data_IF_291020760567
#
_entry.id   IF_291020760567
#
_cell.length_a   1.000
_cell.length_b   1.000
_cell.length_c   1.000
_cell.angle_alpha   90.00
_cell.angle_beta   90.00
_cell.angle_gamma   90.00
#
_symmetry.space_group_name_H-M   'P 1'
#
loop_
_entity.id
_entity.type
_entity.pdbx_description
1 polymer ?
#
# COMPACT_ATOMS: atom_id res chain seq x y z
N UNK A 1 -2.95 -22.11 10.91
CA UNK A 1 -4.15 -22.12 11.96
C UNK A 1 -4.75 -22.82 11.04
N UNK A 2 -5.91 -23.55 11.91
CA UNK A 2 -6.73 -25.02 12.12
C UNK A 2 -8.15 -24.15 11.49
N UNK A 3 -8.33 -24.28 10.22
CA UNK A 3 -8.91 -23.94 9.56
C UNK A 3 -10.80 -24.26 9.87
N UNK A 4 -10.77 -24.98 10.70
CA UNK A 4 -11.83 -25.41 11.74
C UNK A 4 -12.33 -24.03 12.87
N UNK A 5 -10.97 -23.98 13.65
CA UNK A 5 -11.03 -23.00 14.85
C UNK A 5 -11.63 -21.68 14.06
N UNK A 6 -10.94 -20.85 12.81
CA UNK A 6 -11.43 -19.89 12.11
C UNK A 6 -12.92 -20.06 11.73
N UNK A 7 -13.45 -21.01 11.21
CA UNK A 7 -14.46 -21.12 10.89
C UNK A 7 -15.95 -21.01 12.14
N UNK A 8 -15.41 -21.93 13.68
CA UNK A 8 -15.96 -21.69 14.55
C UNK A 8 -16.05 -20.44 15.31
N UNK A 9 -14.91 -19.93 15.17
CA UNK A 9 -15.04 -18.53 15.81
C UNK A 9 -15.98 -17.78 14.68
N UNK A 10 -15.62 -17.40 13.49
CA UNK A 10 -17.10 -16.73 13.10
C UNK A 10 -18.33 -17.08 13.11
N UNK A 11 -18.81 -18.42 13.46
CA UNK A 11 -19.79 -18.34 13.96
C UNK A 11 -20.44 -17.51 15.36
N UNK A 12 -19.39 -17.94 15.97
CA UNK A 12 -20.21 -16.78 16.87
C UNK A 12 -20.06 -15.46 17.12
N UNK A 13 -19.19 -14.65 16.18
CA UNK A 13 -19.06 -13.54 15.96
C UNK A 13 -20.20 -13.29 15.14
N UNK A 14 -20.65 -13.99 14.47
CA UNK A 14 -22.34 -13.76 13.91
C UNK A 14 -23.31 -13.66 14.20
N UNK A 15 -23.63 -14.66 15.26
CA UNK A 15 -24.48 -13.92 15.85
C UNK A 15 -24.32 -12.99 16.94
N UNK A 16 -23.10 -12.55 17.40
CA UNK A 16 -22.49 -11.37 18.26
C UNK A 16 -23.15 -10.26 17.67
N UNK A 17 -23.40 -10.38 15.90
CA UNK A 17 -23.35 -8.89 15.30
C UNK A 17 -24.54 -9.53 14.86
N UNK A 18 -25.23 -10.44 15.08
CA UNK A 18 -26.83 -10.24 14.73
C UNK A 18 -27.90 -9.79 15.89
N UNK A 19 -27.31 -9.82 17.02
CA UNK A 19 -27.94 -9.48 18.09
C UNK A 19 -28.27 -7.79 18.49
N UNK A 20 -27.04 -7.23 17.35
CA UNK A 20 -27.10 -5.87 17.00
C UNK A 20 -27.60 -5.53 15.86
N UNK A 21 -28.37 -6.10 15.21
CA UNK A 21 -28.84 -5.99 13.82
C UNK A 21 -28.35 -6.17 12.96
N UNK A 22 -26.97 -6.35 12.49
CA UNK A 22 -26.05 -6.69 11.96
C UNK A 22 -25.98 -7.84 10.86
N UNK A 23 -26.33 -8.02 9.48
CA UNK A 23 -26.25 -9.40 8.88
C UNK A 23 -24.80 -9.30 8.36
N UNK A 24 -23.89 -10.15 8.87
CA UNK A 24 -22.92 -10.21 8.60
C UNK A 24 -22.44 -10.83 6.99
N UNK A 25 -23.21 -12.21 6.44
CA UNK A 25 -22.98 -12.06 5.32
C UNK A 25 -23.34 -11.23 4.20
N UNK A 26 -24.62 -10.58 4.82
CA UNK A 26 -24.66 -9.49 3.50
C UNK A 26 -23.77 -8.87 3.26
N UNK A 27 -23.18 -7.44 4.61
CA UNK A 27 -21.92 -7.28 4.63
C UNK A 27 -21.09 -7.35 4.18
N UNK A 28 -20.35 -8.80 3.77
CA UNK A 28 -19.36 -9.15 3.32
C UNK A 28 -19.31 -9.35 2.02
N UNK A 29 -20.53 -9.79 1.56
CA UNK A 29 -21.02 -9.22 -0.20
C UNK A 29 -20.97 -8.01 -0.36
N UNK A 30 -21.40 -7.64 0.50
CA UNK A 30 -21.39 -5.53 -0.11
C UNK A 30 -20.13 -4.82 0.21
N UNK A 31 -18.99 -5.51 0.94
CA UNK A 31 -17.37 -5.53 0.74
C UNK A 31 -16.41 -5.83 -0.24
N UNK A 32 -17.32 -6.92 -1.10
CA UNK A 32 -16.39 -7.25 -2.25
C UNK A 32 -16.47 -6.32 -3.17
N UNK A 33 -17.04 -5.56 -3.28
CA UNK A 33 -17.22 -4.29 -4.34
C UNK A 33 -16.61 -2.89 -3.88
N UNK A 34 -16.08 -3.57 -2.23
CA UNK A 34 -15.83 -2.57 -2.03
C UNK A 34 -13.99 -1.63 -2.42
N UNK A 35 -13.70 -0.55 -2.66
CA UNK A 35 -12.46 -1.08 -3.19
C UNK A 35 -11.61 0.11 -2.10
N UNK A 36 -10.47 -0.62 -1.64
CA UNK A 36 -9.88 -0.31 -0.34
C UNK A 36 -8.05 0.76 -1.14
N UNK A 37 -8.30 2.18 -1.05
CA UNK A 37 -7.17 2.27 -1.12
C UNK A 37 -5.89 2.67 -0.45
N UNK A 38 -4.92 1.59 -0.56
CA UNK A 38 -3.83 1.70 0.18
C UNK A 38 -2.92 2.94 -0.29
N UNK A 39 -2.87 3.74 0.64
CA UNK A 39 -1.71 4.90 0.99
C UNK A 39 -0.54 4.09 0.91
N UNK A 40 0.74 4.28 0.28
CA UNK A 40 1.93 3.71 0.11
C UNK A 40 2.23 4.84 1.60
N UNK A 41 3.17 3.84 2.09
CA UNK A 41 3.64 3.89 3.59
C UNK A 41 4.92 4.77 3.71
N UNK A 42 4.90 6.05 4.81
CA UNK A 42 6.41 6.72 4.28
C UNK A 42 7.39 6.21 5.27
N UNK A 43 8.45 6.24 4.77
CA UNK A 43 9.85 7.01 5.66
C UNK A 43 10.36 5.49 6.29
N UNK A 44 9.74 5.17 7.23
CA UNK A 44 10.60 4.22 8.13
C UNK A 44 11.14 3.26 7.65
N UNK A 45 9.51 2.67 6.54
CA UNK A 45 9.66 1.87 5.60
C UNK A 45 10.39 2.38 4.27
N UNK A 46 10.14 3.18 3.93
CA UNK A 46 10.43 3.28 2.55
C UNK A 46 11.29 5.20 2.74
N UNK A 47 12.01 5.13 2.12
CA UNK A 47 12.62 6.76 2.05
C UNK A 47 12.32 7.18 0.72
N UNK A 48 12.13 6.86 -0.50
CA UNK A 48 11.44 7.08 -1.58
C UNK A 48 12.91 7.27 -2.22
N UNK A 49 12.76 7.68 -3.45
CA UNK A 49 13.98 7.52 -4.30
C UNK A 49 13.90 8.82 -5.00
N UNK A 50 14.16 9.57 -4.47
CA UNK A 50 14.39 11.03 -4.83
C UNK A 50 15.73 11.03 -4.73
N UNK A 51 16.86 11.38 -5.45
CA UNK A 51 18.05 12.13 -5.23
C UNK A 51 17.88 13.64 -4.54
N UNK A 52 18.64 13.60 -3.20
CA UNK A 52 18.94 14.89 -2.58
C UNK A 52 19.97 15.68 -3.01
N UNK A 53 19.92 17.02 -3.38
CA UNK A 53 20.88 18.11 -3.73
C UNK A 53 20.95 18.48 -2.50
N UNK A 54 21.33 18.13 -1.42
CA UNK A 54 21.83 18.47 -0.20
C UNK A 54 21.74 18.42 1.04
N UNK A 55 22.09 18.60 2.23
CA UNK A 55 21.18 18.52 3.59
C UNK A 55 19.79 18.71 3.87
N UNK A 56 19.29 17.44 4.79
CA UNK A 56 17.69 17.88 4.81
C UNK A 56 17.74 18.69 6.02
N UNK A 57 17.42 19.99 5.60
CA UNK A 57 17.10 21.31 6.48
C UNK A 57 15.83 21.16 7.09
N UNK A 58 15.29 20.43 8.29
CA UNK A 58 14.05 20.69 8.81
C UNK A 58 13.37 19.43 8.28
N UNK A 59 12.05 19.06 9.30
CA UNK A 59 11.18 17.86 8.85
C UNK A 59 11.15 16.92 9.80
N UNK A 60 10.06 16.25 10.01
CA UNK A 60 10.40 14.69 10.82
C UNK A 60 11.04 14.05 9.85
N UNK A 61 11.88 13.87 10.36
CA UNK A 61 12.80 12.68 9.77
C UNK A 61 12.32 11.34 10.29
N UNK A 62 12.33 10.37 9.46
CA UNK A 62 12.14 8.99 9.93
C UNK A 62 12.90 8.50 10.87
N UNK A 63 12.60 7.65 12.14
CA UNK A 63 12.95 7.38 12.98
C UNK A 63 13.26 5.57 12.86
N UNK A 64 12.87 5.24 11.92
CA UNK A 64 12.82 3.89 12.04
C UNK A 64 13.94 3.23 11.25
N UNK A 65 14.83 2.50 11.76
CA UNK A 65 15.59 1.94 11.27
C UNK A 65 15.02 0.03 10.87
N UNK A 66 14.33 0.09 10.16
CA UNK A 66 13.73 -1.14 9.60
C UNK A 66 14.34 -1.70 8.01
N UNK A 67 15.10 -3.04 8.96
CA UNK A 67 15.85 -3.46 8.01
C UNK A 67 15.47 -4.01 6.70
N UNK A 68 14.39 -4.41 6.50
CA UNK A 68 13.43 -4.48 5.65
C UNK A 68 12.38 -3.45 4.28
N UNK A 69 13.44 -2.15 4.71
CA UNK A 69 12.63 -1.01 3.83
C UNK A 69 13.76 -1.04 2.76
N UNK A 70 12.24 -0.79 1.25
CA UNK A 70 12.71 -0.71 0.38
C UNK A 70 13.93 0.36 -0.64
N UNK A 71 14.46 -0.45 -0.95
CA UNK A 71 15.84 0.49 -1.52
C UNK A 71 15.81 1.16 -2.67
N UNK A 72 14.73 0.68 -3.47
CA UNK A 72 14.35 0.47 -5.22
C UNK A 72 13.17 0.38 -5.47
N UNK A 73 13.16 0.97 -6.54
CA UNK A 73 11.26 0.80 -7.09
C UNK A 73 10.53 -0.45 -7.13
N UNK A 74 11.96 -1.99 -7.36
CA UNK A 74 11.55 -3.02 -7.39
C UNK A 74 10.78 -3.61 -6.23
N UNK A 75 11.91 -3.42 -5.14
CA UNK A 75 11.77 -3.76 -3.96
C UNK A 75 10.28 -3.51 -3.07
N UNK A 76 9.84 -1.83 -3.60
CA UNK A 76 8.13 -1.68 -3.41
C UNK A 76 7.20 -2.54 -3.76
N UNK A 77 7.61 -2.36 -5.06
CA UNK A 77 6.56 -3.48 -5.75
C UNK A 77 6.33 -4.71 -5.06
N UNK A 78 7.35 -5.20 -4.76
CA UNK A 78 7.06 -6.73 -4.20
C UNK A 78 6.69 -6.57 -2.82
N UNK A 79 6.87 -5.60 -1.91
CA UNK A 79 6.25 -5.31 -0.50
C UNK A 79 4.64 -5.11 -0.66
N UNK A 80 4.40 -4.25 -1.83
CA UNK A 80 3.04 -3.80 -1.94
C UNK A 80 2.22 -4.90 -2.52
N UNK A 81 2.80 -6.04 -3.54
CA UNK A 81 2.19 -6.80 -4.13
C UNK A 81 2.10 -8.23 -2.95
N UNK A 82 2.94 -8.20 -1.93
CA UNK A 82 3.22 -9.15 -1.11
C UNK A 82 2.25 -8.15 -0.06
N UNK A 83 1.61 -7.25 0.10
CA UNK A 83 0.46 -7.13 1.12
C UNK A 83 -0.41 -6.95 0.64
N UNK A 84 -0.84 -6.78 -0.60
CA UNK A 84 -2.13 -6.96 -1.38
C UNK A 84 -2.31 -8.48 -1.29
N UNK A 85 -1.57 -9.10 -1.38
CA UNK A 85 -1.87 -11.04 -1.25
C UNK A 85 -2.63 -11.50 0.02
N UNK A 86 -1.80 -10.87 1.16
CA UNK A 86 -2.63 -10.30 2.67
C UNK A 86 -4.14 -10.09 2.91
N UNK A 87 -4.28 -8.81 2.17
CA UNK A 87 -5.33 -8.44 2.57
C UNK A 87 -6.55 -8.84 0.94
N UNK A 88 -7.74 -9.49 1.33
CA UNK A 88 -8.89 -9.81 0.64
C UNK A 88 -9.31 -8.19 -0.16
N UNK A 89 -10.19 -8.51 -0.92
CA UNK A 89 -10.97 -7.43 -1.64
C UNK A 89 -10.09 -6.67 -2.99
N UNK A 90 -10.70 -5.55 -3.62
CA UNK A 90 -10.29 -4.89 -5.00
C UNK A 90 -8.95 -3.85 -4.21
N UNK A 91 -8.00 -3.75 -4.47
CA UNK A 91 -6.96 -2.63 -4.06
C UNK A 91 -6.87 -1.73 -5.14
N UNK A 92 -6.68 0.03 -4.64
CA UNK A 92 -5.95 0.94 -5.25
C UNK A 92 -4.54 1.03 -4.44
N UNK A 93 -4.02 2.09 -5.20
CA UNK A 93 -2.71 2.36 -4.76
C UNK A 93 -2.51 3.88 -4.83
N UNK A 94 -2.08 4.91 -3.85
CA UNK A 94 -1.60 6.05 -3.79
C UNK A 94 0.01 5.99 -3.47
N UNK A 95 0.30 6.38 -3.93
CA UNK A 95 1.94 6.97 -4.30
C UNK A 95 2.14 8.76 -3.70
N UNK A 96 3.28 8.64 -3.35
CA UNK A 96 3.43 10.13 -3.00
C UNK A 96 4.78 10.14 -4.20
N UNK A 97 4.99 11.72 -4.40
CA UNK A 97 5.68 11.92 -5.70
C UNK A 97 7.13 11.56 -5.08
N UNK A 98 7.78 11.04 -4.03
CA UNK A 98 8.88 10.92 -3.93
C UNK A 98 9.24 9.21 -4.27
N UNK A 99 8.46 8.78 -4.78
CA UNK A 99 8.51 7.19 -5.23
C UNK A 99 8.54 6.90 -7.31
N UNK A 100 9.12 8.53 -7.07
CA UNK A 100 8.41 8.54 -8.94
C UNK A 100 10.31 7.76 -9.58
N UNK A 101 10.14 7.00 -10.85
CA UNK A 101 11.25 6.79 -11.54
C UNK A 101 12.26 7.68 -12.00
N UNK A 102 12.55 8.30 -11.40
CA UNK A 102 14.21 9.43 -11.60
C UNK A 102 15.27 8.96 -11.98
N UNK A 103 15.28 7.51 -11.76
CA UNK A 103 16.55 7.01 -12.72
C UNK A 103 18.10 7.96 -12.62
N UNK A 104 18.06 8.34 -11.33
CA UNK A 104 19.21 9.09 -10.41
C UNK A 104 19.54 10.47 -10.34
N UNK A 105 18.36 11.01 -11.31
CA UNK A 105 18.47 12.46 -11.76
C UNK A 105 18.17 13.15 -10.24
N UNK A 106 18.37 14.50 -10.57
CA UNK A 106 18.35 15.15 -9.05
C UNK A 106 17.03 15.80 -10.04
N UNK A 107 15.68 16.38 -9.55
CA UNK A 107 14.53 16.59 -9.98
C UNK A 107 13.79 17.79 -9.01
N UNK A 108 13.68 18.68 -9.36
CA UNK A 108 12.55 19.73 -7.99
C UNK A 108 11.55 19.10 -8.56
N UNK A 109 11.15 19.52 -7.45
CA UNK A 109 9.56 19.03 -6.96
C UNK A 109 8.33 19.52 -8.03
N UNK A 110 8.82 21.03 -8.52
CA UNK A 110 8.02 21.73 -9.79
C UNK A 110 8.46 21.35 -11.28
N UNK A 111 8.92 20.37 -11.09
CA UNK A 111 9.90 19.58 -12.63
C UNK A 111 9.07 18.48 -12.51
N UNK A 112 8.90 17.79 -11.58
CA UNK A 112 8.04 16.44 -11.68
C UNK A 112 7.02 16.37 -12.42
N UNK A 113 7.18 15.59 -13.15
CA UNK A 113 5.94 15.10 -14.70
C UNK A 113 5.59 13.72 -14.50
N UNK A 114 4.31 13.32 -15.09
CA UNK A 114 3.84 12.04 -15.02
C UNK A 114 4.57 11.53 -15.78
N UNK A 115 5.74 11.38 -16.24
CA UNK A 115 6.44 10.69 -16.88
C UNK A 115 7.46 9.87 -16.08
N UNK A 116 7.49 10.49 -14.81
CA UNK A 116 8.67 9.95 -14.32
C UNK A 116 7.79 8.61 -12.71
N UNK A 117 6.44 8.99 -13.27
CA UNK A 117 5.23 7.78 -12.93
C UNK A 117 4.91 6.45 -13.89
N UNK A 118 5.55 6.43 -15.05
CA UNK A 118 5.21 5.83 -16.45
C UNK A 118 5.45 4.22 -16.24
N UNK A 119 6.09 4.15 -15.83
CA UNK A 119 6.77 2.68 -14.91
C UNK A 119 5.78 2.47 -14.22
N UNK A 120 5.38 2.96 -13.10
CA UNK A 120 4.02 2.75 -12.39
C UNK A 120 3.24 2.52 -12.99
N UNK A 121 2.47 3.01 -13.69
CA UNK A 121 1.28 2.82 -14.43
C UNK A 121 1.62 1.78 -15.08
N UNK A 122 2.58 1.45 -16.05
CA UNK A 122 2.39 0.05 -16.46
C UNK A 122 2.31 -0.93 -15.53
N UNK A 123 3.54 -0.97 -14.45
CA UNK A 123 2.94 -1.86 -13.27
C UNK A 123 1.99 -2.02 -12.83
N UNK A 124 1.28 -1.07 -12.71
CA UNK A 124 -0.14 -1.38 -12.22
C UNK A 124 -1.54 -1.94 -13.09
N UNK A 125 -1.17 -1.52 -14.01
CA UNK A 125 -1.72 -2.02 -15.49
C UNK A 125 -1.68 -3.78 -15.20
N UNK A 126 -0.40 -4.15 -15.39
CA UNK A 126 -0.06 -5.18 -15.20
C UNK A 126 -0.51 -6.16 -13.84
N UNK A 127 -0.50 -5.49 -12.91
CA UNK A 127 -0.95 -6.16 -11.91
C UNK A 127 -2.57 -6.04 -11.41
N UNK A 128 -3.69 -5.37 -12.02
CA UNK A 128 -4.31 -5.46 -12.18
C UNK A 128 -5.17 -4.43 -10.83
N UNK A 129 -4.14 -3.37 -10.76
CA UNK A 129 -4.02 -2.13 -9.57
C UNK A 129 -4.85 -0.86 -10.06
N UNK A 130 -5.80 -0.42 -9.48
CA UNK A 130 -6.11 1.15 -10.00
C UNK A 130 -5.29 2.41 -9.19
#
# INVERSE_FOLDING_TARGET
MKTELVSKAYEVAKERYAEIGIDTEKVLKQLQDFHLSLHCWQADDVKGFEVQAGALSGGIQSTGDFPGAARNIDELRQDILKAKSLIPGNHRLNLHEIYGDFKGKVVDRDEVTVEYFQSWIDWAKENNTK
#
